data_IF_066933297195
#
_entry.id   IF_066933297195
#
_cell.length_a   1.000
_cell.length_b   1.000
_cell.length_c   1.000
_cell.angle_alpha   90.00
_cell.angle_beta   90.00
_cell.angle_gamma   90.00
#
_symmetry.space_group_name_H-M   'P 1'
#
loop_
_entity.id
_entity.type
_entity.pdbx_description
1 polymer ?
#
# COMPACT_ATOMS: atom_id res chain seq x y z
N UNK A 1 16.75 22.74 -10.92
CA UNK A 1 18.32 23.91 -10.31
C UNK A 1 19.26 23.45 -11.19
N UNK A 2 19.77 24.47 -12.60
CA UNK A 2 20.83 23.99 -13.36
C UNK A 2 21.99 24.39 -12.67
N UNK A 3 22.90 23.85 -12.77
CA UNK A 3 24.53 24.26 -11.97
C UNK A 3 25.51 24.43 -13.03
N UNK A 4 26.45 25.56 -12.94
CA UNK A 4 27.72 25.92 -14.26
C UNK A 4 28.39 25.56 -13.09
N UNK A 5 29.27 25.01 -13.87
CA UNK A 5 30.61 24.35 -13.49
C UNK A 5 31.38 24.89 -14.26
N UNK A 6 33.16 25.78 -13.71
CA UNK A 6 33.83 26.11 -14.56
C UNK A 6 35.11 25.04 -14.17
N UNK A 7 35.29 24.46 -15.50
CA UNK A 7 36.57 23.74 -15.48
C UNK A 7 37.93 24.59 -16.83
N UNK A 8 39.16 24.35 -16.04
CA UNK A 8 40.27 24.87 -17.00
C UNK A 8 40.42 24.11 -18.55
N UNK A 9 38.94 23.12 -18.75
CA UNK A 9 39.23 21.86 -19.73
C UNK A 9 37.77 21.22 -20.10
N UNK A 10 38.18 20.08 -21.13
CA UNK A 10 36.77 18.96 -21.25
C UNK A 10 37.00 18.09 -20.39
N UNK A 11 35.85 18.24 -19.11
CA UNK A 11 36.14 17.24 -17.97
C UNK A 11 36.27 15.85 -18.64
N UNK A 12 37.00 15.01 -18.05
CA UNK A 12 37.06 13.31 -18.55
C UNK A 12 36.10 12.85 -17.51
N UNK A 13 35.48 13.23 -16.32
CA UNK A 13 34.24 12.70 -15.74
C UNK A 13 33.76 13.79 -14.75
N UNK A 14 32.63 13.32 -14.15
CA UNK A 14 31.83 14.17 -13.43
C UNK A 14 31.23 13.18 -12.34
N UNK A 15 31.93 13.45 -11.00
CA UNK A 15 31.52 12.42 -10.04
C UNK A 15 30.68 13.17 -9.15
N UNK A 16 29.32 13.23 -9.11
CA UNK A 16 28.33 13.60 -8.36
C UNK A 16 28.43 13.14 -6.79
N UNK A 17 28.87 13.46 -5.63
CA UNK A 17 28.87 13.37 -4.38
C UNK A 17 29.97 12.00 -4.01
N UNK A 18 31.68 12.11 -4.49
CA UNK A 18 32.16 11.12 -4.39
C UNK A 18 32.66 10.30 -2.70
N UNK A 19 31.72 11.16 -2.10
CA UNK A 19 31.60 10.76 -0.77
C UNK A 19 30.44 10.42 -0.09
N UNK A 20 29.36 10.14 -0.94
CA UNK A 20 27.88 9.73 -0.54
C UNK A 20 27.43 11.07 -0.12
N UNK A 21 28.29 12.08 0.88
CA UNK A 21 27.46 13.25 1.36
C UNK A 21 26.21 13.71 0.89
N UNK A 22 25.51 14.04 -0.15
CA UNK A 22 24.72 14.35 -0.94
C UNK A 22 23.83 13.35 -0.67
N UNK A 23 23.91 12.24 -0.68
CA UNK A 23 23.20 10.93 -0.53
C UNK A 23 22.90 10.57 0.57
N UNK A 24 22.38 11.73 1.14
CA UNK A 24 21.32 12.02 2.57
C UNK A 24 20.13 10.92 2.02
N UNK A 25 20.33 9.91 3.11
CA UNK A 25 18.34 9.11 3.27
C UNK A 25 17.89 9.95 3.41
N UNK A 26 16.72 9.92 2.79
CA UNK A 26 15.60 11.49 2.99
C UNK A 26 14.55 10.36 3.73
N UNK A 27 14.20 11.19 4.77
CA UNK A 27 13.40 10.67 5.52
C UNK A 27 12.18 9.39 4.53
N UNK A 28 11.67 9.99 3.38
CA UNK A 28 10.66 9.43 2.64
C UNK A 28 11.57 7.63 1.97
N UNK A 29 12.96 8.28 1.89
CA UNK A 29 13.79 6.65 1.12
C UNK A 29 13.63 5.52 2.84
N UNK A 30 13.91 6.42 3.57
CA UNK A 30 13.97 5.63 4.78
C UNK A 30 12.36 5.08 5.14
N UNK A 31 11.45 5.53 5.09
CA UNK A 31 10.33 4.74 4.91
C UNK A 31 10.02 3.61 4.15
N UNK A 32 10.19 4.15 2.68
CA UNK A 32 10.12 2.94 1.28
C UNK A 32 11.19 1.62 1.63
N UNK A 33 11.95 2.27 2.53
CA UNK A 33 13.09 1.11 2.38
C UNK A 33 12.58 -0.03 3.65
N UNK A 34 12.30 0.42 4.45
CA UNK A 34 11.65 -0.39 6.07
C UNK A 34 10.31 -0.86 5.65
N UNK A 35 9.35 -0.23 4.45
CA UNK A 35 8.03 -0.77 4.08
C UNK A 35 8.42 -1.73 2.93
N UNK A 36 9.05 -1.33 2.44
CA UNK A 36 9.46 -2.85 1.63
C UNK A 36 9.72 -4.02 2.01
N UNK A 37 10.61 -4.06 2.93
CA UNK A 37 11.23 -5.13 3.92
C UNK A 37 10.03 -6.03 4.48
N UNK A 38 8.98 -5.23 5.07
CA UNK A 38 7.73 -5.53 5.24
C UNK A 38 6.95 -6.61 4.01
N UNK A 39 6.81 -5.70 2.78
CA UNK A 39 6.36 -6.48 2.02
C UNK A 39 7.22 -7.69 1.56
N UNK A 40 8.36 -8.14 1.47
CA UNK A 40 9.19 -8.99 1.23
C UNK A 40 8.73 -10.29 2.43
N UNK A 41 9.13 -9.92 3.80
CA UNK A 41 8.76 -10.53 4.89
C UNK A 41 6.69 -11.15 4.89
N UNK A 42 6.22 -10.21 4.13
CA UNK A 42 4.57 -10.64 4.37
C UNK A 42 4.63 -12.31 3.20
N UNK A 43 5.35 -11.37 1.95
CA UNK A 43 5.44 -12.27 0.90
C UNK A 43 6.05 -14.03 1.33
N UNK A 44 6.77 -13.98 2.52
CA UNK A 44 7.61 -15.01 2.80
C UNK A 44 6.67 -15.52 3.49
N UNK A 45 5.68 -14.94 4.25
CA UNK A 45 4.98 -15.66 5.25
C UNK A 45 4.93 -15.18 6.85
N UNK A 46 6.29 -14.47 6.86
CA UNK A 46 6.71 -13.82 7.73
C UNK A 46 5.90 -12.79 8.48
N UNK A 47 4.50 -13.35 8.89
CA UNK A 47 3.54 -11.33 9.47
C UNK A 47 3.99 -10.63 10.62
N UNK A 48 5.17 -11.63 11.61
CA UNK A 48 5.10 -11.22 12.67
C UNK A 48 5.94 -9.79 12.42
N UNK A 49 7.05 -10.09 11.87
CA UNK A 49 8.56 -9.22 10.86
C UNK A 49 7.59 -8.07 9.95
N UNK A 50 6.82 -9.01 9.38
CA UNK A 50 6.50 -7.78 8.25
C UNK A 50 5.46 -6.83 9.20
N UNK A 51 4.70 -6.82 9.85
CA UNK A 51 4.02 -6.40 10.95
C UNK A 51 5.00 -5.27 11.41
N UNK A 52 5.87 -5.63 12.33
CA UNK A 52 6.55 -4.94 13.12
C UNK A 52 7.64 -3.86 12.30
N UNK A 53 7.98 -4.12 10.63
CA UNK A 53 8.30 -3.74 9.66
C UNK A 53 7.67 -2.02 9.32
N UNK A 54 6.15 -3.14 8.98
CA UNK A 54 5.10 -1.37 8.74
C UNK A 54 5.44 -0.72 9.96
N UNK A 55 4.89 -1.16 11.10
CA UNK A 55 4.68 -0.37 12.30
C UNK A 55 5.58 0.75 12.33
N UNK A 56 6.92 0.35 12.17
CA UNK A 56 8.64 0.97 12.27
C UNK A 56 8.05 1.94 11.20
N UNK A 57 7.85 2.08 9.80
CA UNK A 57 7.05 2.79 8.57
C UNK A 57 6.60 3.79 9.30
N UNK A 58 5.43 3.62 10.21
CA UNK A 58 4.37 4.20 10.86
C UNK A 58 4.74 4.92 11.23
N UNK A 59 6.04 4.96 12.47
CA UNK A 59 6.01 6.00 13.14
C UNK A 59 7.24 7.26 12.40
N UNK A 60 7.41 6.53 10.97
CA UNK A 60 8.68 8.01 10.51
C UNK A 60 7.39 8.42 9.46
N UNK A 61 6.21 7.90 8.87
CA UNK A 61 5.30 9.01 8.52
C UNK A 61 4.09 8.16 8.48
N UNK A 62 2.96 8.69 9.77
CA UNK A 62 1.68 8.11 9.94
C UNK A 62 0.55 8.24 9.29
N UNK A 63 0.89 9.30 8.15
CA UNK A 63 0.08 9.78 7.32
C UNK A 63 0.14 8.90 5.67
N UNK A 64 0.87 7.69 5.48
CA UNK A 64 1.59 6.86 4.82
C UNK A 64 0.08 5.71 4.42
N UNK A 65 -0.64 6.31 3.56
CA UNK A 65 -1.38 5.06 2.71
C UNK A 65 -1.35 3.71 2.54
N UNK A 66 -0.12 4.05 1.93
CA UNK A 66 -0.20 2.92 1.05
C UNK A 66 0.99 1.47 2.70
N UNK A 67 1.43 2.14 3.65
CA UNK A 67 1.98 1.44 4.47
C UNK A 67 0.54 0.75 5.24
N UNK A 68 -0.90 1.37 5.60
CA UNK A 68 -1.69 0.93 5.72
C UNK A 68 -2.11 -0.03 5.17
N UNK A 69 -2.29 0.69 3.50
CA UNK A 69 -3.00 -1.10 2.94
C UNK A 69 -2.24 -1.85 3.10
N UNK A 70 -1.08 -2.13 2.89
CA UNK A 70 -0.57 -3.02 3.33
C UNK A 70 -0.24 -4.27 4.57
N UNK A 71 -0.92 -3.27 5.43
CA UNK A 71 -1.45 -4.02 7.02
C UNK A 71 -2.48 -4.04 7.25
N UNK A 72 -3.33 -3.63 6.10
CA UNK A 72 -4.49 -4.07 6.00
C UNK A 72 -5.01 -5.48 4.87
N UNK A 73 -3.65 -5.53 4.08
CA UNK A 73 -3.88 -6.96 3.70
C UNK A 73 -3.44 -8.25 4.37
N UNK A 74 -2.31 -7.72 5.22
CA UNK A 74 -1.58 -8.89 5.84
C UNK A 74 -3.10 -9.30 7.28
N UNK A 75 -3.78 -8.70 7.68
CA UNK A 75 -4.72 -8.65 8.72
C UNK A 75 -5.48 -9.57 7.93
N UNK A 76 -6.01 -9.28 6.86
CA UNK A 76 -7.07 -9.75 6.26
C UNK A 76 -6.84 -11.43 5.14
N UNK A 77 -5.48 -11.91 5.79
CA UNK A 77 -5.09 -12.87 5.05
C UNK A 77 -4.90 -13.76 6.24
N UNK A 78 -4.16 -12.86 7.45
CA UNK A 78 -4.66 -13.27 9.10
C UNK A 78 -5.80 -13.93 9.42
N UNK A 79 -6.80 -13.09 8.61
CA UNK A 79 -8.74 -13.75 8.76
C UNK A 79 -8.83 -12.15 10.00
N UNK A 80 -7.96 -11.68 10.49
CA UNK A 80 -8.48 -10.65 11.15
C UNK A 80 -8.57 -9.39 10.87
N UNK A 81 -10.58 -10.03 10.28
CA UNK A 81 -11.18 -8.76 9.93
C UNK A 81 -11.21 -7.58 10.42
N UNK A 82 -11.22 -7.46 11.50
CA UNK A 82 -11.39 -5.97 12.77
C UNK A 82 -10.53 -5.11 12.33
N UNK A 83 -8.92 -5.75 12.59
CA UNK A 83 -7.54 -5.08 11.63
C UNK A 83 -7.72 -4.33 11.20
N UNK A 84 -8.04 -5.53 9.93
CA UNK A 84 -8.14 -5.33 8.56
C UNK A 84 -9.10 -3.75 7.57
N UNK A 85 -10.29 -4.03 8.21
CA UNK A 85 -10.99 -2.72 8.09
C UNK A 85 -10.24 -1.35 8.77
N UNK A 86 -9.84 -1.59 10.13
CA UNK A 86 -9.40 -0.44 10.48
C UNK A 86 -8.40 0.06 9.90
N UNK A 87 -7.21 -0.85 9.19
CA UNK A 87 -6.30 -0.32 8.64
C UNK A 87 -6.77 0.63 7.27
N UNK A 88 -7.45 -0.66 6.67
CA UNK A 88 -8.17 -0.17 4.91
C UNK A 88 -8.81 1.41 5.48
N UNK A 89 -9.40 1.51 6.40
CA UNK A 89 -9.87 3.07 6.62
C UNK A 89 -8.49 4.11 7.08
N UNK A 90 -7.80 3.90 7.17
CA UNK A 90 -6.60 4.51 7.90
C UNK A 90 -6.01 5.08 6.29
N UNK A 91 -6.31 3.66 5.54
CA UNK A 91 -5.85 4.46 4.48
C UNK A 91 -6.30 4.94 3.35
N UNK A 92 -7.62 5.10 3.49
CA UNK A 92 -8.55 5.67 3.00
C UNK A 92 -8.30 7.17 3.82
N UNK A 93 -7.39 7.44 4.96
CA UNK A 93 -7.90 8.67 5.48
C UNK A 93 -6.15 9.25 5.54
N UNK A 94 -5.36 8.28 5.23
CA UNK A 94 -4.44 9.10 4.31
C UNK A 94 -3.81 9.86 3.23
N UNK A 95 -2.64 9.77 2.96
CA UNK A 95 -2.42 10.89 2.07
C UNK A 95 -2.51 10.24 0.66
N UNK A 96 -3.32 9.05 0.51
CA UNK A 96 -3.99 8.58 -0.80
C UNK A 96 -2.77 8.56 -2.08
N UNK A 97 -1.80 8.30 -1.91
CA UNK A 97 -0.39 7.61 -2.69
C UNK A 97 0.15 6.84 -2.82
N UNK A 98 0.06 5.88 -3.49
CA UNK A 98 -0.14 5.86 -5.33
C UNK A 98 -1.42 6.22 -5.13
N UNK A 99 -2.47 6.71 -6.43
CA UNK A 99 -3.88 6.73 -6.68
C UNK A 99 -4.60 6.16 -6.46
N UNK A 100 -3.99 4.44 -7.39
CA UNK A 100 -4.57 3.20 -7.22
C UNK A 100 -5.26 2.90 -5.31
N UNK A 101 -4.65 3.10 -4.82
CA UNK A 101 -4.97 2.56 -3.07
C UNK A 101 -6.27 3.43 -2.65
N UNK A 102 -7.18 4.35 -3.44
CA UNK A 102 -8.33 5.04 -2.89
C UNK A 102 -9.44 3.93 -3.38
N UNK A 103 -9.27 3.39 -4.45
CA UNK A 103 -10.23 1.96 -4.86
C UNK A 103 -9.68 0.84 -4.14
N UNK A 104 -8.84 0.57 -4.13
CA UNK A 104 -8.24 -0.77 -4.09
C UNK A 104 -8.70 -0.87 -2.36
N UNK A 105 -8.64 -0.11 -1.29
CA UNK A 105 -8.73 0.19 -0.13
C UNK A 105 -10.01 -0.14 0.25
N UNK A 106 -11.29 0.68 -0.78
CA UNK A 106 -12.82 0.47 -0.57
C UNK A 106 -12.96 -1.06 -0.86
N UNK A 107 -12.33 -1.55 -2.07
CA UNK A 107 -12.74 -3.47 -2.77
C UNK A 107 -12.44 -4.12 -1.45
N UNK A 108 -11.04 -3.46 -0.49
CA UNK A 108 -10.41 -4.54 0.39
C UNK A 108 -11.71 -3.98 1.41
N UNK A 109 -11.55 -3.05 1.97
CA UNK A 109 -12.96 -2.95 2.74
C UNK A 109 -13.64 -3.83 2.86
N UNK A 110 -14.78 -3.84 1.47
CA UNK A 110 -15.22 -4.61 0.97
C UNK A 110 -15.48 -5.87 1.50
N UNK A 111 -13.95 -6.34 1.16
CA UNK A 111 -13.76 -8.23 1.24
C UNK A 111 -13.78 -8.06 2.56
N UNK A 112 -13.55 -7.20 3.65
CA UNK A 112 -13.01 -7.73 4.85
C UNK A 112 -14.70 -7.60 5.45
N UNK A 113 -15.43 -7.09 5.05
CA UNK A 113 -16.58 -7.10 5.55
C UNK A 113 -17.38 -8.21 4.82
N UNK A 114 -17.25 -8.65 3.57
CA UNK A 114 -18.18 -10.23 3.02
C UNK A 114 -17.36 -11.57 3.74
N UNK A 115 -15.87 -11.20 4.71
CA UNK A 115 -15.52 -12.26 5.08
C UNK A 115 -16.42 -12.60 6.55
N UNK A 116 -16.72 -11.61 6.90
CA UNK A 116 -17.59 -11.76 8.07
C UNK A 116 -18.82 -12.07 8.37
N UNK A 117 -19.48 -11.79 7.05
CA UNK A 117 -20.99 -12.11 6.64
C UNK A 117 -21.85 -10.88 6.42
N UNK A 118 -21.13 -9.41 6.20
CA UNK A 118 -21.76 -8.04 6.17
C UNK A 118 -21.89 -7.73 5.11
N UNK A 119 -22.81 -8.49 4.67
CA UNK A 119 -22.71 -8.24 3.15
C UNK A 119 -23.17 -6.88 2.91
N UNK A 120 -24.06 -6.34 3.74
CA UNK A 120 -24.50 -4.45 3.50
C UNK A 120 -23.91 -3.74 3.45
N UNK A 121 -22.60 -3.57 4.56
CA UNK A 121 -21.19 -2.77 4.32
C UNK A 121 -20.66 -3.07 3.26
N UNK A 122 -20.14 -4.03 2.69
CA UNK A 122 -19.25 -5.06 1.43
C UNK A 122 -19.82 -4.30 0.66
N UNK A 123 -21.06 -4.44 -0.16
CA UNK A 123 -22.11 -3.75 -0.82
C UNK A 123 -21.81 -2.11 -0.74
N UNK A 124 -21.79 -1.58 0.58
CA UNK A 124 -21.40 -0.14 0.47
C UNK A 124 -19.99 0.21 0.09
N UNK A 125 -19.05 -0.67 0.30
CA UNK A 125 -17.82 -0.26 0.16
C UNK A 125 -17.37 -0.17 -1.16
N UNK A 126 -17.93 -1.57 -2.08
CA UNK A 126 -18.22 -1.60 -3.62
C UNK A 126 -18.85 -0.54 -4.13
N UNK A 127 -19.60 -0.07 -3.91
CA UNK A 127 -20.71 1.10 -4.35
C UNK A 127 -19.69 2.37 -4.02
N UNK A 128 -18.82 2.92 -3.57
CA UNK A 128 -17.72 3.09 -2.70
C UNK A 128 -17.17 3.41 -4.11
N UNK A 129 -15.98 2.25 -4.32
CA UNK A 129 -15.12 1.97 -4.90
C UNK A 129 -15.57 2.39 -6.78
N UNK A 130 -17.42 2.03 -6.78
CA UNK A 130 -17.47 2.14 -8.07
C UNK A 130 -17.80 3.55 -8.46
N UNK A 131 -17.81 3.96 -7.60
CA UNK A 131 -18.43 5.94 -7.61
C UNK A 131 -17.06 6.83 -8.36
N UNK A 132 -15.84 6.06 -7.84
CA UNK A 132 -14.71 6.26 -8.14
C UNK A 132 -14.40 6.16 -9.35
N UNK A 133 -14.93 5.81 -10.17
CA UNK A 133 -14.44 5.27 -11.50
C UNK A 133 -13.53 4.73 -12.26
N UNK A 134 -12.36 4.83 -11.21
CA UNK A 134 -11.21 4.65 -11.37
C UNK A 134 -11.14 2.79 -11.50
N UNK A 135 -10.05 2.39 -12.96
CA UNK A 135 -9.85 1.15 -13.00
C UNK A 135 -8.67 0.67 -12.99
N UNK A 136 -8.19 1.34 -11.98
CA UNK A 136 -6.86 0.81 -11.89
C UNK A 136 -6.25 -1.21 -11.72
N UNK A 137 -5.37 -1.78 -12.02
CA UNK A 137 -5.07 -3.26 -12.07
C UNK A 137 -6.46 -4.06 -12.15
N UNK A 138 -7.54 -3.16 -12.77
CA UNK A 138 -9.18 -4.05 -13.03
C UNK A 138 -9.59 -3.91 -12.10
N UNK A 139 -9.71 -2.24 -11.38
CA UNK A 139 -10.58 -2.10 -10.15
C UNK A 139 -11.82 -2.71 -10.18
N UNK A 140 -12.81 -1.96 -11.39
CA UNK A 140 -13.94 -2.04 -12.23
C UNK A 140 -14.37 -3.61 -11.91
N UNK A 141 -13.46 -4.36 -12.57
CA UNK A 141 -14.18 -5.78 -12.72
C UNK A 141 -13.97 -6.29 -11.39
N UNK A 142 -12.93 -6.29 -10.64
CA UNK A 142 -13.07 -6.46 -9.00
C UNK A 142 -14.54 -6.08 -8.55
N UNK A 143 -14.84 -4.82 -8.49
CA UNK A 143 -15.90 -4.06 -8.01
C UNK A 143 -17.27 -5.28 -8.75
N UNK A 144 -17.49 -5.44 -9.92
CA UNK A 144 -18.13 -6.34 -10.55
C UNK A 144 -18.83 -7.74 -10.27
N UNK A 145 -17.20 -8.67 -9.71
CA UNK A 145 -16.71 -9.32 -9.46
C UNK A 145 -17.84 -10.05 -7.81
N UNK A 146 -17.36 -8.72 -7.31
CA UNK A 146 -17.42 -8.90 -5.68
C UNK A 146 -19.02 -8.52 -5.48
N UNK A 147 -19.79 -8.00 -6.15
CA UNK A 147 -21.10 -7.29 -6.45
C UNK A 147 -21.79 -8.14 -6.67
N UNK A 148 -21.25 -9.40 -7.65
CA UNK A 148 -21.94 -10.22 -8.03
C UNK A 148 -21.65 -11.39 -7.09
N UNK A 149 -20.71 -12.09 -6.33
CA UNK A 149 -20.48 -13.01 -5.82
C UNK A 149 -20.09 -12.85 -4.47
N UNK A 150 -20.25 -12.44 -2.96
CA UNK A 150 -19.25 -12.37 -2.12
C UNK A 150 -17.33 -12.59 -2.10
N UNK A 151 -16.94 -12.11 -1.70
CA UNK A 151 -15.36 -12.35 -1.03
C UNK A 151 -15.80 -13.67 -0.35
N UNK A 152 -15.05 -14.65 -0.34
CA UNK A 152 -14.63 -15.59 0.33
C UNK A 152 -13.17 -15.90 0.38
N UNK A 153 -12.62 -15.71 1.71
CA UNK A 153 -11.29 -16.04 1.87
C UNK A 153 -10.66 -17.33 1.98
N UNK A 154 -11.80 -18.24 1.73
CA UNK A 154 -10.60 -19.40 1.38
C UNK A 154 -10.64 -20.28 0.22
N UNK A 155 -11.80 -19.02 -0.93
CA UNK A 155 -11.08 -19.37 -2.56
C UNK A 155 -10.06 -18.49 -2.90
N UNK A 156 -9.93 -17.68 -2.49
CA UNK A 156 -9.09 -16.26 -2.79
C UNK A 156 -8.07 -16.04 -1.56
N UNK A 157 -6.79 -16.61 -2.11
CA UNK A 157 -5.41 -15.75 -1.69
C UNK A 157 -5.52 -14.36 -1.40
N UNK A 158 -5.23 -13.25 -0.48
CA UNK A 158 -4.83 -12.12 -1.06
C UNK A 158 -3.89 -11.86 -1.79
N UNK A 159 -4.14 -11.43 -3.20
CA UNK A 159 -3.14 -10.66 -4.26
C UNK A 159 -2.88 -9.39 -3.70
N UNK A 160 -1.40 -9.90 -3.36
CA UNK A 160 -0.78 -8.43 -3.09
C UNK A 160 -0.71 -7.96 -4.62
N UNK A 161 -1.04 -6.41 -4.35
CA UNK A 161 -1.06 -5.95 -5.28
C UNK A 161 0.42 -5.34 -6.08
N UNK A 162 0.84 -5.24 -7.01
CA UNK A 162 2.08 -5.32 -7.52
C UNK A 162 2.73 -3.77 -7.14
#
# INVERSE_FOLDING_TARGET
>A
ADFNLESDGKPLEIIIDPGFKLLRISPDLRVSSIARRGIEQFKEGNYVEAQTQFEEALKLDRNNSWIYYHLGLLFLEQRNYDLAKDNFRAALAGNLSPPWLQVWSEIRLGNAYDAQGDRTRAMAAYGRAEKLGDNYDNALDAVSKYKATPYDPREERVALVK
#
